data_IF_196939209780
#
_entry.id   IF_196939209780
#
_cell.length_a   1.000
_cell.length_b   1.000
_cell.length_c   1.000
_cell.angle_alpha   90.00
_cell.angle_beta   90.00
_cell.angle_gamma   90.00
#
_symmetry.space_group_name_H-M   'P 1'
#
loop_
_entity.id
_entity.type
_entity.pdbx_description
1 polymer ?
#
# COMPACT_ATOMS: atom_id res chain seq x y z
N UNK A 1 -20.58 -26.83 70.50
CA UNK A 1 -19.66 -25.32 70.23
C UNK A 1 -18.87 -25.39 68.88
N UNK A 2 -19.32 -24.77 67.89
CA UNK A 2 -18.76 -24.93 66.90
C UNK A 2 -18.13 -23.53 66.31
N UNK A 3 -17.05 -23.50 66.30
CA UNK A 3 -15.90 -21.99 65.97
C UNK A 3 -16.22 -22.01 64.23
N UNK A 4 -17.32 -21.00 63.92
CA UNK A 4 -17.04 -20.78 62.21
C UNK A 4 -15.87 -19.62 62.21
N UNK A 5 -14.38 -19.76 61.18
CA UNK A 5 -13.86 -19.09 60.61
C UNK A 5 -13.75 -18.95 59.89
N UNK A 6 -14.62 -17.38 59.32
CA UNK A 6 -14.92 -16.53 58.42
C UNK A 6 -13.49 -16.52 57.94
N UNK A 7 -13.28 -16.79 56.64
CA UNK A 7 -11.88 -16.10 55.95
C UNK A 7 -12.37 -15.37 54.81
N UNK A 8 -11.52 -14.23 55.32
CA UNK A 8 -11.98 -12.84 54.27
C UNK A 8 -10.78 -12.92 53.52
N UNK A 9 -11.44 -12.84 52.13
CA UNK A 9 -10.94 -12.91 50.87
C UNK A 9 -10.66 -11.41 50.74
N UNK A 10 -9.33 -10.97 50.78
CA UNK A 10 -8.76 -9.66 50.50
C UNK A 10 -8.70 -9.78 48.74
N UNK A 11 -9.60 -9.44 48.09
CA UNK A 11 -9.33 -8.73 46.67
C UNK A 11 -8.89 -7.60 46.68
N UNK A 12 -7.11 -8.04 45.92
CA UNK A 12 -6.24 -7.13 45.33
C UNK A 12 -6.90 -6.16 43.95
N UNK A 13 -7.30 -5.13 44.07
CA UNK A 13 -7.64 -4.34 42.80
C UNK A 13 -6.25 -4.15 42.06
N UNK A 14 -5.04 -4.74 41.10
CA UNK A 14 -4.45 -4.35 40.62
C UNK A 14 -4.65 -3.32 39.12
N UNK A 15 -4.84 -2.09 39.39
CA UNK A 15 -5.02 -1.22 38.02
C UNK A 15 -4.27 -1.54 37.41
N UNK A 16 -4.90 -1.90 35.90
CA UNK A 16 -4.65 -2.03 34.47
C UNK A 16 -3.83 -1.07 34.10
N UNK A 17 -3.32 0.09 34.61
CA UNK A 17 -2.59 0.98 33.46
C UNK A 17 -2.47 0.18 32.25
N UNK A 18 -3.39 0.26 31.39
CA UNK A 18 -3.84 0.25 30.01
C UNK A 18 -2.51 1.48 29.51
N UNK A 19 -1.57 1.33 29.03
CA UNK A 19 -0.97 1.81 28.36
C UNK A 19 -1.59 2.18 26.66
N UNK A 20 -2.28 3.14 26.65
CA UNK A 20 -2.83 3.50 25.17
C UNK A 20 -1.72 4.09 24.67
N UNK A 21 -0.84 2.83 23.72
CA UNK A 21 -0.23 3.61 22.42
C UNK A 21 -0.80 4.14 21.63
N UNK A 22 -0.68 5.51 21.92
CA UNK A 22 -1.45 6.59 20.96
C UNK A 22 -1.01 6.00 19.63
N UNK A 23 -1.17 6.64 18.76
CA UNK A 23 -1.33 6.63 17.35
C UNK A 23 -0.10 6.50 16.78
N UNK A 24 0.50 5.27 16.18
CA UNK A 24 1.93 5.65 15.74
C UNK A 24 1.91 6.54 14.76
N UNK A 25 2.69 7.53 14.58
CA UNK A 25 2.52 8.28 13.64
C UNK A 25 3.92 7.68 12.65
N UNK A 26 3.83 7.37 11.35
CA UNK A 26 5.15 7.60 10.41
C UNK A 26 5.98 7.84 10.47
N UNK A 27 7.35 8.16 10.24
CA UNK A 27 8.68 8.50 10.29
C UNK A 27 8.19 9.45 8.86
N UNK A 28 8.38 11.16 9.34
CA UNK A 28 8.62 11.92 8.32
C UNK A 28 9.65 12.16 7.89
N UNK A 29 10.04 11.67 6.75
CA UNK A 29 11.48 12.26 5.85
C UNK A 29 11.13 13.30 5.24
N UNK A 30 12.21 13.65 4.32
CA UNK A 30 12.48 15.24 3.68
C UNK A 30 11.62 14.50 2.11
N UNK A 31 10.70 15.33 1.78
CA UNK A 31 9.68 15.16 1.10
C UNK A 31 10.26 15.42 -0.80
N UNK A 32 9.42 15.23 -1.54
CA UNK A 32 10.17 15.58 -3.21
C UNK A 32 10.38 16.52 -3.08
N UNK A 33 10.35 17.68 -2.24
CA UNK A 33 10.52 19.14 -2.52
C UNK A 33 12.06 19.40 -2.03
N UNK A 34 12.30 18.40 -1.02
CA UNK A 34 13.88 18.34 -0.41
C UNK A 34 15.09 18.57 -1.75
N UNK A 35 15.69 19.37 -1.19
CA UNK A 35 17.26 19.11 -2.11
C UNK A 35 17.86 17.62 -1.98
N UNK A 36 17.47 17.25 -1.07
CA UNK A 36 18.49 15.84 -0.84
C UNK A 36 17.37 14.45 -1.07
N UNK A 37 15.91 14.84 -1.71
CA UNK A 37 15.35 13.67 -2.27
C UNK A 37 15.75 13.43 -3.60
N UNK A 38 15.95 11.63 -3.27
CA UNK A 38 16.41 10.93 -4.35
C UNK A 38 15.39 10.02 -4.81
N UNK A 39 14.47 9.95 -6.10
CA UNK A 39 13.72 9.19 -6.40
C UNK A 39 14.55 7.69 -6.58
N UNK A 40 13.61 6.90 -5.73
CA UNK A 40 14.65 5.34 -5.95
C UNK A 40 15.67 5.30 -5.75
N UNK A 41 16.29 5.96 -4.50
CA UNK A 41 17.47 5.76 -3.78
C UNK A 41 17.74 4.12 -3.67
N UNK A 42 18.91 3.27 -4.44
CA UNK A 42 19.58 2.22 -4.62
C UNK A 42 20.14 2.38 -3.75
N UNK A 43 19.61 1.84 -1.98
CA UNK A 43 20.15 1.17 -0.91
C UNK A 43 19.48 0.83 0.03
N UNK A 44 19.94 0.29 0.91
CA UNK A 44 19.20 0.38 1.96
C UNK A 44 17.95 -1.22 1.68
N UNK A 45 16.59 -1.19 2.00
CA UNK A 45 15.58 -2.10 2.28
C UNK A 45 15.35 -2.39 0.47
N UNK A 46 15.18 -1.06 -0.01
CA UNK A 46 14.63 -1.35 -1.47
C UNK A 46 15.52 -1.88 -2.12
N UNK A 47 16.79 -1.63 -2.58
CA UNK A 47 18.17 -2.19 -2.62
C UNK A 47 18.09 -3.69 -2.48
N UNK A 48 18.09 -4.11 -1.20
CA UNK A 48 18.21 -5.39 -1.13
C UNK A 48 16.34 -6.17 -1.19
N UNK A 49 15.18 -5.59 -1.81
CA UNK A 49 14.69 -6.56 -2.39
C UNK A 49 14.52 -6.31 -3.35
N UNK A 50 15.14 -5.42 -4.17
CA UNK A 50 15.41 -5.75 -5.80
C UNK A 50 15.87 -6.68 -6.28
N UNK A 51 17.23 -7.19 -5.54
CA UNK A 51 18.26 -7.63 -5.54
C UNK A 51 17.40 -9.61 -5.72
N UNK A 52 16.30 -9.15 -4.82
CA UNK A 52 15.95 -11.08 -4.80
C UNK A 52 15.15 -11.12 -5.57
N UNK A 53 14.81 -12.29 -6.17
CA UNK A 53 13.80 -13.06 -7.26
C UNK A 53 12.70 -13.78 -5.74
N UNK A 54 11.59 -12.89 -6.88
CA UNK A 54 10.17 -13.48 -6.13
C UNK A 54 9.65 -14.82 -6.53
N UNK A 55 8.94 -15.34 -5.14
CA UNK A 55 8.41 -16.92 -5.09
C UNK A 55 6.75 -16.67 -5.53
N UNK A 56 6.11 -16.69 -6.22
CA UNK A 56 4.74 -16.68 -6.72
C UNK A 56 3.97 -17.21 -5.61
N UNK A 57 4.50 -18.55 -5.32
CA UNK A 57 3.86 -19.59 -4.19
C UNK A 57 3.75 -18.76 -3.20
N UNK A 58 5.21 -18.27 -2.36
CA UNK A 58 5.57 -18.02 -1.10
C UNK A 58 4.72 -16.99 -0.80
N UNK A 59 5.14 -15.93 -2.10
CA UNK A 59 4.22 -14.41 -2.35
C UNK A 59 2.66 -14.67 -1.75
N UNK A 60 2.03 -16.05 -2.57
CA UNK A 60 0.44 -16.08 -2.44
C UNK A 60 0.23 -16.07 -0.80
N UNK A 61 0.83 -16.74 -0.15
CA UNK A 61 0.94 -16.92 1.11
C UNK A 61 1.28 -15.79 2.16
N UNK A 62 2.30 -14.89 2.30
CA UNK A 62 2.58 -13.33 2.90
C UNK A 62 1.39 -13.01 2.11
N UNK A 63 0.83 -12.83 1.23
CA UNK A 63 -0.22 -12.06 0.52
C UNK A 63 -1.63 -11.60 1.84
N UNK A 64 -1.93 -13.03 2.30
CA UNK A 64 -3.31 -13.73 2.71
C UNK A 64 -3.40 -12.16 4.04
N UNK A 65 -2.58 -11.52 4.53
CA UNK A 65 -2.71 -9.97 5.49
C UNK A 65 -3.25 -9.29 4.22
N UNK A 66 -2.71 -8.80 3.79
CA UNK A 66 -3.10 -7.61 2.35
C UNK A 66 -4.36 -8.00 2.29
N UNK A 67 -4.65 -9.43 1.89
CA UNK A 67 -5.78 -9.65 1.03
C UNK A 67 -7.36 -9.14 2.14
N UNK A 68 -6.90 -8.79 3.15
CA UNK A 68 -7.87 -8.48 4.26
C UNK A 68 -8.14 -6.99 3.83
N UNK A 69 -7.98 -6.61 3.03
CA UNK A 69 -8.14 -5.18 2.73
C UNK A 69 -8.05 -4.77 1.61
N UNK A 70 -7.19 -5.48 0.59
CA UNK A 70 -7.08 -5.44 -0.91
C UNK A 70 -8.02 -6.53 -1.60
N UNK A 71 -8.49 -7.30 -1.03
CA UNK A 71 -8.69 -8.48 -1.66
C UNK A 71 -7.91 -9.85 -1.89
N UNK A 72 -8.51 -10.68 -1.63
CA UNK A 72 -7.44 -11.83 -2.00
C UNK A 72 -6.99 -11.86 -3.58
N UNK A 73 -7.83 -11.03 -4.75
CA UNK A 73 -7.65 -11.26 -6.38
C UNK A 73 -6.81 -9.65 -6.18
N UNK A 74 -6.32 -9.10 -5.27
CA UNK A 74 -5.72 -7.67 -5.29
C UNK A 74 -6.52 -6.70 -5.84
N UNK A 75 -7.58 -7.02 -5.98
CA UNK A 75 -8.86 -6.01 -6.78
C UNK A 75 -9.09 -4.55 -6.00
N UNK A 76 -8.61 -4.80 -4.95
CA UNK A 76 -8.98 -3.46 -4.02
C UNK A 76 -10.48 -3.50 -4.19
N UNK A 77 -11.04 -1.57 -3.38
CA UNK A 77 -12.10 -1.51 -3.82
C UNK A 77 -12.50 -0.05 -4.46
N UNK A 78 -13.61 -0.30 -5.03
CA UNK A 78 -14.47 0.80 -6.22
C UNK A 78 -14.32 2.13 -5.82
N UNK A 79 -15.10 1.88 -4.28
CA UNK A 79 -15.29 2.99 -3.59
C UNK A 79 -13.66 3.97 -3.40
N UNK A 80 -12.28 3.39 -3.49
CA UNK A 80 -11.02 3.75 -3.47
C UNK A 80 -10.53 3.71 -2.40
N UNK A 81 -11.19 3.65 -1.27
CA UNK A 81 -10.82 3.38 0.54
C UNK A 81 -9.38 2.46 0.10
N UNK A 82 -9.43 1.17 -0.58
CA UNK A 82 -8.09 0.20 -0.88
C UNK A 82 -7.39 0.50 -2.45
N UNK A 83 -6.52 0.54 -3.00
CA UNK A 83 -6.19 0.33 -3.80
C UNK A 83 -6.48 -0.50 -4.63
N UNK A 84 -6.76 -1.28 -5.68
CA UNK A 84 -6.41 -2.74 -6.72
C UNK A 84 -4.72 -2.46 -6.84
N UNK A 85 -4.28 -3.48 -6.46
CA UNK A 85 -2.86 -4.00 -6.29
C UNK A 85 -2.55 -4.95 -7.67
N UNK A 86 -3.40 -5.69 -7.89
CA UNK A 86 -3.38 -6.77 -9.25
C UNK A 86 -2.57 -6.58 -10.31
N UNK A 87 -1.51 -7.03 -11.13
CA UNK A 87 -0.79 -6.51 -12.33
C UNK A 87 -0.14 -4.94 -12.17
N UNK A 88 -0.14 -5.04 -10.99
CA UNK A 88 1.25 -3.56 -10.80
C UNK A 88 2.71 -4.47 -11.12
N UNK A 89 3.86 -3.57 -10.89
CA UNK A 89 4.93 -3.64 -11.00
C UNK A 89 5.55 -4.37 -10.16
N UNK A 90 6.31 -5.05 -9.86
CA UNK A 90 6.84 -5.70 -8.60
C UNK A 90 7.78 -5.22 -8.00
N UNK A 91 8.28 -3.90 -8.69
CA UNK A 91 9.06 -2.82 -8.48
C UNK A 91 8.66 -1.59 -7.86
N UNK A 92 7.51 -1.45 -8.38
CA UNK A 92 6.72 -0.40 -7.69
C UNK A 92 6.12 -0.57 -6.67
N UNK A 93 5.47 -1.98 -6.37
CA UNK A 93 5.54 -2.36 -5.05
C UNK A 93 5.96 -2.57 -3.97
N UNK A 94 7.29 -2.87 -4.54
CA UNK A 94 8.84 -2.85 -3.32
C UNK A 94 9.21 -1.17 -3.12
N UNK A 95 8.98 -0.69 -4.09
CA UNK A 95 9.73 1.03 -3.84
C UNK A 95 8.25 1.33 -2.94
N UNK A 96 7.10 1.09 -3.45
CA UNK A 96 6.10 1.80 -2.33
C UNK A 96 6.44 1.18 -0.78
N UNK A 97 6.10 0.19 -0.25
CA UNK A 97 6.56 -0.50 0.85
C UNK A 97 7.52 0.14 1.64
N UNK A 98 8.81 0.38 0.55
CA UNK A 98 10.17 0.69 1.33
C UNK A 98 9.96 2.22 1.93
N UNK A 99 9.39 3.42 0.88
CA UNK A 99 8.81 4.40 0.95
C UNK A 99 7.60 5.18 1.69
N UNK A 100 7.01 4.09 1.95
CA UNK A 100 6.02 4.01 3.30
C UNK A 100 6.63 3.94 4.80
N UNK A 101 7.81 2.76 4.93
CA UNK A 101 8.48 2.47 5.98
C UNK A 101 9.12 3.55 5.91
N UNK A 102 10.54 3.99 5.21
CA UNK A 102 11.08 5.38 5.59
C UNK A 102 10.11 6.31 5.73
N UNK A 103 9.21 6.89 5.32
CA UNK A 103 8.62 7.81 5.71
C UNK A 103 8.23 8.94 4.46
N UNK A 104 9.37 8.40 2.95
CA UNK A 104 8.97 9.48 1.95
C UNK A 104 7.61 8.95 1.28
N UNK A 105 7.01 8.08 1.58
CA UNK A 105 5.67 8.31 1.21
C UNK A 105 4.27 8.20 2.59
N UNK A 106 3.43 9.33 2.92
CA UNK A 106 2.67 9.18 4.01
C UNK A 106 1.87 8.43 3.13
N UNK A 107 1.70 7.20 4.62
CA UNK A 107 0.71 6.45 4.77
C UNK A 107 0.02 6.12 5.71
N UNK A 108 -0.50 6.52 6.60
CA UNK A 108 -0.46 5.94 7.96
C UNK A 108 -1.40 4.55 7.90
N UNK A 109 -2.54 4.35 7.09
CA UNK A 109 -3.05 2.89 6.95
C UNK A 109 -2.16 2.18 6.81
N UNK A 110 -1.07 2.03 5.91
CA UNK A 110 -0.30 1.22 5.46
C UNK A 110 1.30 1.02 6.50
N UNK A 111 1.14 2.24 6.82
CA UNK A 111 2.53 2.06 7.81
C UNK A 111 2.85 0.80 9.11
N UNK A 112 1.83 0.33 9.25
CA UNK A 112 2.10 -0.42 10.40
C UNK A 112 2.22 -1.82 9.75
N UNK A 113 1.80 -2.39 8.64
CA UNK A 113 1.93 -3.47 7.54
C UNK A 113 3.20 -3.19 7.13
N UNK A 114 3.56 -2.45 6.18
CA UNK A 114 4.98 -1.95 5.81
C UNK A 114 5.98 -1.58 7.19
N UNK A 115 5.90 -2.02 8.08
CA UNK A 115 6.80 -1.83 9.53
C UNK A 115 6.99 -3.35 10.06
N UNK A 116 5.83 -4.11 10.02
CA UNK A 116 5.64 -5.54 10.03
C UNK A 116 6.16 -6.44 9.45
N UNK A 117 6.65 -6.04 7.85
CA UNK A 117 7.12 -6.84 7.03
C UNK A 117 8.79 -6.59 6.42
N UNK A 118 9.17 -6.41 7.29
CA UNK A 118 10.72 -6.67 7.41
C UNK A 118 11.90 -7.48 6.78
N UNK A 119 11.38 -8.87 6.00
CA UNK A 119 12.15 -9.73 5.65
C UNK A 119 12.33 -9.06 4.06
N UNK A 120 13.47 -8.61 3.33
CA UNK A 120 12.92 -7.86 1.53
C UNK A 120 12.96 -9.71 0.83
N UNK A 121 13.07 -10.72 1.11
CA UNK A 121 12.36 -12.06 0.83
C UNK A 121 10.81 -11.70 0.70
N UNK A 122 10.30 -11.81 1.53
CA UNK A 122 8.69 -11.79 1.99
C UNK A 122 8.43 -10.70 1.22
N UNK A 123 9.13 -9.35 0.51
CA UNK A 123 8.60 -8.34 -0.06
C UNK A 123 8.97 -8.60 -1.41
N UNK A 124 9.52 -9.00 -2.09
CA UNK A 124 10.50 -9.99 -3.40
C UNK A 124 8.70 -10.92 -3.65
N UNK A 125 8.55 -11.81 -3.16
CA UNK A 125 7.69 -12.90 -3.13
C UNK A 125 6.35 -12.48 -3.50
N UNK A 126 5.45 -11.36 -2.29
CA UNK A 126 5.07 -10.78 -2.24
C UNK A 126 4.28 -9.71 -3.55
N UNK A 127 5.67 -8.71 -3.88
CA UNK A 127 5.27 -8.25 -4.90
C UNK A 127 5.20 -9.39 -6.12
N UNK A 128 6.07 -10.12 -6.24
CA UNK A 128 5.94 -11.65 -7.96
C UNK A 128 4.93 -11.55 -7.66
N UNK A 129 3.79 -12.33 -6.54
CA UNK A 129 2.52 -12.65 -6.63
C UNK A 129 1.40 -11.70 -7.09
N UNK A 130 1.29 -10.71 -6.44
CA UNK A 130 0.33 -9.61 -6.96
C UNK A 130 0.64 -8.85 -8.54
N UNK A 131 1.59 -9.17 -8.81
CA UNK A 131 2.10 -8.61 -10.13
C UNK A 131 1.73 -10.04 -10.91
N UNK A 132 1.94 -11.28 -10.41
CA UNK A 132 1.51 -11.87 -11.59
C UNK A 132 -0.46 -12.24 -11.60
N UNK A 133 -1.28 -11.42 -10.54
CA UNK A 133 -2.82 -11.44 -10.51
C UNK A 133 -3.20 -10.49 -11.95
N UNK A 134 -4.43 -11.21 -12.53
CA UNK A 134 -4.91 -10.24 -13.52
C UNK A 134 -5.13 -8.88 -13.10
N UNK A 135 -5.24 -8.09 -13.38
CA UNK A 135 -5.93 -6.51 -13.18
C UNK A 135 -7.52 -6.74 -13.72
N UNK A 136 -8.39 -6.53 -12.66
CA UNK A 136 -9.89 -6.71 -12.85
C UNK A 136 -10.74 -5.53 -13.43
N UNK A 137 -11.46 -5.49 -13.96
CA UNK A 137 -12.29 -4.80 -15.09
C UNK A 137 -13.12 -3.94 -14.05
N UNK A 138 -13.38 -3.99 -13.23
CA UNK A 138 -14.52 -3.10 -12.16
C UNK A 138 -13.54 -1.89 -11.09
N UNK A 139 -13.42 -0.92 -11.79
CA UNK A 139 -12.69 -0.02 -11.05
C UNK A 139 -13.36 1.35 -10.87
N UNK A 140 -14.45 1.37 -11.02
CA UNK A 140 -15.44 2.52 -11.22
C UNK A 140 -15.23 3.28 -12.36
N UNK A 141 -15.65 4.69 -12.67
CA UNK A 141 -15.87 5.89 -13.21
C UNK A 141 -16.01 7.18 -13.28
N UNK A 142 -15.92 8.36 -13.23
CA UNK A 142 -16.71 9.30 -13.38
C UNK A 142 -17.98 9.77 -13.84
N UNK A 143 -18.85 9.50 -13.08
CA UNK A 143 -20.74 9.33 -13.38
C UNK A 143 -21.00 10.91 -12.95
N UNK A 144 -20.43 12.14 -12.72
CA UNK A 144 -20.72 13.10 -12.31
C UNK A 144 -21.25 14.16 -13.57
N UNK A 145 -21.81 15.63 -13.49
CA UNK A 145 -22.02 16.21 -15.08
C UNK A 145 -20.95 16.67 -15.80
N UNK A 146 -21.71 16.16 -17.04
CA UNK A 146 -21.01 16.31 -18.29
C UNK A 146 -19.61 15.22 -18.66
N UNK A 147 -20.06 14.28 -17.74
CA UNK A 147 -18.97 13.06 -17.95
C UNK A 147 -18.28 12.30 -19.38
N UNK A 148 -18.86 12.45 -20.40
CA UNK A 148 -18.70 12.59 -21.67
C UNK A 148 -17.35 13.60 -21.77
N UNK A 149 -17.62 14.91 -21.74
CA UNK A 149 -16.74 15.87 -22.09
C UNK A 149 -15.82 16.22 -21.10
N UNK A 150 -16.11 15.88 -19.68
CA UNK A 150 -14.72 15.78 -19.01
C UNK A 150 -13.51 14.23 -18.78
N UNK A 151 -14.40 13.34 -19.10
CA UNK A 151 -13.25 12.30 -19.64
C UNK A 151 -12.84 12.52 -21.21
N UNK A 152 -13.23 13.19 -22.17
CA UNK A 152 -12.32 13.93 -23.05
C UNK A 152 -10.99 14.33 -23.14
N UNK A 153 -11.42 15.48 -22.18
CA UNK A 153 -10.19 16.45 -21.71
C UNK A 153 -9.65 15.81 -20.50
N UNK A 154 -9.69 15.28 -20.39
CA UNK A 154 -8.90 13.87 -19.27
C UNK A 154 -7.85 12.86 -20.01
N UNK A 155 -8.51 12.93 -21.52
CA UNK A 155 -7.91 11.94 -22.58
C UNK A 155 -6.68 13.13 -23.05
N UNK A 156 -7.36 14.06 -23.60
CA UNK A 156 -6.01 14.98 -24.36
C UNK A 156 -4.97 15.51 -22.81
N UNK A 157 -5.30 15.81 -21.34
CA UNK A 157 -4.34 15.60 -20.55
C UNK A 157 -3.58 15.07 -20.31
N UNK A 158 -4.10 13.39 -19.94
CA UNK A 158 -3.26 12.40 -20.25
C UNK A 158 -2.44 12.15 -20.99
N UNK A 159 -2.64 12.22 -22.35
CA UNK A 159 -2.04 12.22 -23.79
C UNK A 159 -0.68 13.42 -23.68
N UNK A 160 -0.98 14.59 -23.28
CA UNK A 160 -0.44 15.81 -23.04
C UNK A 160 0.93 15.22 -21.94
N UNK A 161 0.70 15.05 -20.74
CA UNK A 161 1.28 14.89 -19.28
C UNK A 161 1.53 13.62 -18.97
N UNK A 162 0.90 12.91 -19.12
CA UNK A 162 0.97 11.34 -18.34
C UNK A 162 1.17 10.13 -18.84
N UNK A 163 1.63 10.47 -20.18
CA UNK A 163 1.68 9.05 -20.95
C UNK A 163 3.47 8.86 -21.61
N UNK A 164 4.19 9.73 -20.99
CA UNK A 164 5.28 9.88 -21.33
C UNK A 164 6.13 8.67 -19.92
N UNK A 165 5.51 9.23 -19.00
CA UNK A 165 5.98 7.80 -18.07
C UNK A 165 4.85 6.89 -17.51
N UNK A 166 3.47 6.94 -17.70
CA UNK A 166 2.58 5.93 -17.70
C UNK A 166 2.20 5.17 -18.89
N UNK A 167 3.03 5.62 -20.30
CA UNK A 167 2.70 4.94 -21.53
C UNK A 167 0.89 5.39 -21.80
N UNK A 168 0.33 4.81 -22.90
CA UNK A 168 -0.49 5.42 -23.59
C UNK A 168 -1.86 4.24 -23.21
N UNK A 169 -1.65 3.27 -22.52
CA UNK A 169 -2.54 2.66 -21.77
C UNK A 169 -2.56 2.47 -20.43
N UNK A 170 -1.45 3.57 -19.59
CA UNK A 170 -1.17 3.31 -18.15
C UNK A 170 -0.36 1.80 -17.75
N UNK A 171 -0.04 1.77 -18.83
CA UNK A 171 1.08 0.56 -18.43
C UNK A 171 1.89 0.81 -17.61
N UNK A 172 2.63 1.89 -17.42
CA UNK A 172 3.68 2.04 -16.38
C UNK A 172 5.16 1.65 -17.30
N UNK A 173 5.92 1.65 -16.10
CA UNK A 173 7.52 1.27 -16.72
C UNK A 173 8.26 0.86 -15.53
N UNK A 174 8.07 -0.45 -15.46
CA UNK A 174 8.94 -1.30 -14.18
C UNK A 174 10.40 -0.72 -13.80
N UNK A 175 11.24 -0.89 -14.90
CA UNK A 175 12.41 -0.45 -14.47
C UNK A 175 12.60 1.20 -14.24
N UNK A 176 11.40 1.89 -14.31
CA UNK A 176 11.91 3.56 -13.80
C UNK A 176 10.76 3.84 -12.78
N UNK A 177 10.32 2.55 -12.37
CA UNK A 177 9.10 2.82 -10.89
C UNK A 177 8.03 3.69 -11.27
N UNK A 178 7.72 3.73 -13.06
CA UNK A 178 6.47 3.85 -13.06
C UNK A 178 5.16 3.11 -13.10
N UNK A 179 4.49 3.83 -11.87
CA UNK A 179 3.43 2.78 -11.59
C UNK A 179 2.13 2.56 -13.12
N UNK A 180 1.49 1.07 -13.08
CA UNK A 180 0.37 0.57 -14.14
C UNK A 180 -0.71 1.27 -13.09
N UNK A 181 -1.30 2.40 -13.97
CA UNK A 181 -2.44 3.24 -14.08
C UNK A 181 -3.57 2.14 -14.32
N UNK A 182 -3.47 1.33 -15.64
CA UNK A 182 -4.44 0.81 -15.67
C UNK A 182 -5.47 0.15 -14.98
N UNK A 183 -6.60 -0.37 -15.04
CA UNK A 183 -7.70 -0.86 -14.08
C UNK A 183 -7.69 -0.17 -12.62
N UNK A 184 -6.94 0.88 -12.37
CA UNK A 184 -6.79 1.50 -10.66
C UNK A 184 -8.26 2.43 -10.43
N UNK A 185 -8.68 2.02 -9.60
CA UNK A 185 -9.60 3.01 -9.04
C UNK A 185 -10.45 4.23 -8.74
N UNK A 186 -10.68 4.81 -10.32
CA UNK A 186 -10.87 5.75 -10.26
C UNK A 186 -10.83 7.44 -9.17
N UNK A 187 -11.64 6.66 -7.93
CA UNK A 187 -11.84 7.62 -6.83
C UNK A 187 -10.39 7.72 -5.86
N UNK A 188 -9.37 6.08 -6.45
CA UNK A 188 -8.24 6.02 -5.66
C UNK A 188 -7.86 6.92 -6.33
N UNK A 189 -7.29 6.93 -7.91
CA UNK A 189 -6.21 7.62 -8.76
C UNK A 189 -6.87 9.21 -7.99
N UNK A 190 -7.86 9.98 -8.09
CA UNK A 190 -8.39 11.03 -7.70
C UNK A 190 -7.93 11.26 -6.33
N UNK A 191 -8.04 10.87 -5.52
CA UNK A 191 -7.51 11.12 -4.24
C UNK A 191 -6.18 11.59 -3.73
N UNK A 192 -5.07 10.50 -5.24
CA UNK A 192 -3.50 10.67 -5.25
C UNK A 192 -3.67 11.74 -5.59
N UNK A 193 -4.02 12.43 -6.49
CA UNK A 193 -3.84 13.97 -7.42
C UNK A 193 -4.23 15.00 -6.59
N UNK A 194 -4.93 14.67 -5.23
CA UNK A 194 -5.48 16.01 -4.83
C UNK A 194 -5.15 16.15 -3.37
#
# INVERSE_FOLDING_TARGET
>A
MHKLLTVALSLVLVPAFALAAGPREAPKAAGIESKDYQWAKMEGELKEALDKKGDVKRGQETYEICGACHLPTGAGRSDGTFPQLAGQHSTVLIKQMADIRMGLRDNPTMYPFAKEMTDPQDLADTAAYINSLCIPVDHGKYEGPDAAKQVAAGKELYEKQCVECHKANGEGVKEKFYPVLAGQHYKYLLRQMT
#
